data_IF_440762266424
#
_entry.id   IF_440762266424
#
_cell.length_a   1.000
_cell.length_b   1.000
_cell.length_c   1.000
_cell.angle_alpha   90.00
_cell.angle_beta   90.00
_cell.angle_gamma   90.00
#
_symmetry.space_group_name_H-M   'P 1'
#
loop_
_entity.id
_entity.type
_entity.pdbx_description
1 polymer ?
#
# COMPACT_ATOMS: atom_id res chain seq x y z
N UNK A 1 11.23 7.44 -9.05
CA UNK A 1 11.21 5.84 -9.07
C UNK A 1 11.53 5.62 -7.32
N UNK A 2 11.44 4.86 -6.96
CA UNK A 2 11.29 4.55 -5.55
C UNK A 2 12.92 3.90 -5.00
N UNK A 3 13.45 4.54 -4.10
CA UNK A 3 14.56 4.23 -3.69
C UNK A 3 14.57 3.60 -1.88
N UNK A 4 15.80 3.15 -1.22
CA UNK A 4 16.22 2.70 -0.13
C UNK A 4 14.62 2.24 0.66
N UNK A 5 14.46 1.15 -0.09
CA UNK A 5 13.15 0.27 0.13
C UNK A 5 13.34 -0.75 1.02
N UNK A 6 12.68 -0.72 2.05
CA UNK A 6 12.55 -2.16 3.17
C UNK A 6 11.54 -2.55 3.37
N UNK A 7 11.48 -3.60 3.55
CA UNK A 7 10.66 -4.26 3.63
C UNK A 7 10.14 -4.78 4.76
N UNK A 8 9.34 -4.19 5.67
CA UNK A 8 9.73 -4.72 7.06
C UNK A 8 8.52 -5.88 7.25
N UNK A 9 8.68 -6.73 8.73
CA UNK A 9 7.93 -8.21 8.58
C UNK A 9 7.89 -8.01 10.41
N UNK A 10 6.84 -8.18 10.85
CA UNK A 10 6.45 -8.49 12.54
C UNK A 10 5.24 -7.93 13.41
N UNK A 11 4.99 -8.21 14.16
CA UNK A 11 3.27 -7.84 14.28
C UNK A 11 3.67 -6.37 15.14
N UNK A 12 4.95 -5.80 15.83
CA UNK A 12 5.41 -4.62 16.22
C UNK A 12 5.45 -3.48 15.36
N UNK A 13 5.14 -3.61 13.98
CA UNK A 13 5.73 -2.89 13.08
C UNK A 13 5.24 -1.44 12.78
N UNK A 14 4.01 -1.27 13.59
CA UNK A 14 2.65 -0.24 13.75
C UNK A 14 2.45 -0.67 12.29
N UNK A 15 2.36 -1.19 11.79
CA UNK A 15 1.49 -1.62 10.56
C UNK A 15 1.87 -1.38 8.95
N UNK A 16 3.55 -0.88 9.23
CA UNK A 16 3.88 -1.12 7.70
C UNK A 16 5.12 -1.75 7.16
N UNK A 17 4.52 -2.39 5.96
CA UNK A 17 5.61 -3.66 5.67
C UNK A 17 5.89 -3.15 4.74
N UNK A 18 6.30 -2.06 3.82
CA UNK A 18 7.22 -1.62 3.04
C UNK A 18 7.19 -0.31 3.15
N UNK A 19 8.92 0.47 3.54
CA UNK A 19 8.90 1.45 3.64
C UNK A 19 10.02 2.17 2.45
N UNK A 20 9.65 3.53 1.69
CA UNK A 20 10.54 3.67 0.70
C UNK A 20 10.52 5.28 0.79
N UNK A 21 11.72 5.86 -0.10
CA UNK A 21 12.29 6.96 -0.77
C UNK A 21 11.32 7.15 -2.07
N UNK A 22 10.41 7.86 -2.34
CA UNK A 22 10.04 8.17 -3.63
C UNK A 22 10.90 9.71 -4.22
N UNK A 23 11.97 9.85 -5.28
CA UNK A 23 12.38 10.22 -5.98
C UNK A 23 11.58 10.81 -7.20
N UNK A 24 11.45 12.09 -7.39
CA UNK A 24 10.97 13.00 -8.50
C UNK A 24 12.15 13.15 -9.10
N UNK A 25 11.32 13.68 -10.58
CA UNK A 25 12.43 14.39 -11.97
C UNK A 25 13.19 15.62 -11.28
N UNK A 26 12.56 16.19 -10.01
CA UNK A 26 13.41 17.69 -9.84
C UNK A 26 14.30 17.13 -8.21
N UNK A 27 14.60 16.05 -7.54
CA UNK A 27 14.72 15.78 -7.05
C UNK A 27 14.56 15.76 -5.16
N UNK A 28 13.24 16.36 -5.06
CA UNK A 28 12.51 16.20 -4.23
C UNK A 28 12.34 14.72 -3.64
N UNK A 29 12.15 14.32 -2.28
CA UNK A 29 12.64 13.00 -1.56
C UNK A 29 11.13 13.39 -0.74
N UNK A 30 10.28 12.08 -0.67
CA UNK A 30 9.18 12.34 0.19
C UNK A 30 9.17 10.65 0.49
N UNK A 31 8.97 10.05 1.56
CA UNK A 31 9.05 8.91 2.94
C UNK A 31 7.99 8.62 2.14
N UNK A 32 7.58 7.29 1.84
CA UNK A 32 7.02 6.20 1.29
C UNK A 32 6.69 5.12 2.46
N UNK A 33 5.25 5.05 2.99
CA UNK A 33 5.00 4.08 3.91
C UNK A 33 3.72 2.89 2.67
N UNK A 34 4.22 1.77 2.76
CA UNK A 34 2.77 0.54 2.33
C UNK A 34 2.73 -0.56 3.12
N UNK A 35 1.42 -0.29 3.33
CA UNK A 35 0.66 -1.35 3.76
C UNK A 35 -0.22 -1.98 3.19
N UNK A 36 -0.03 -3.40 3.28
CA UNK A 36 -0.21 -4.57 2.56
C UNK A 36 -1.39 -5.67 3.57
N UNK A 37 -2.71 -5.71 3.23
CA UNK A 37 -3.69 -6.86 3.81
C UNK A 37 -4.31 -7.68 3.08
N UNK A 38 -3.75 -9.04 3.59
CA UNK A 38 -4.34 -9.95 2.12
C UNK A 38 -5.69 -10.84 3.13
N UNK A 39 -6.71 -10.02 3.11
CA UNK A 39 -8.08 -10.31 3.60
C UNK A 39 -9.27 -11.16 2.16
N UNK A 40 -10.08 -11.89 2.81
CA UNK A 40 -11.70 -12.04 1.93
C UNK A 40 -12.43 -11.04 1.48
N UNK A 41 -12.59 -10.68 2.63
CA UNK A 41 -13.42 -9.31 3.32
C UNK A 41 -13.15 -7.88 3.05
N UNK A 42 -13.90 -7.11 2.57
CA UNK A 42 -13.67 -5.74 2.75
C UNK A 42 -12.63 -5.00 3.84
N UNK A 43 -11.56 -4.07 3.54
CA UNK A 43 -11.51 -3.60 4.37
C UNK A 43 -11.93 -2.77 5.13
N UNK A 44 -12.09 -2.64 6.43
CA UNK A 44 -12.92 -1.20 7.36
C UNK A 44 -11.89 -0.17 7.44
N UNK A 45 -12.78 0.44 7.55
CA UNK A 45 -12.52 2.11 8.23
C UNK A 45 -11.15 2.20 8.80
N UNK A 46 -11.15 1.14 10.08
CA UNK A 46 -10.24 1.24 11.27
C UNK A 46 -8.88 1.11 10.39
N UNK A 47 -8.35 0.51 9.66
CA UNK A 47 -6.98 0.21 9.23
C UNK A 47 -6.75 1.81 8.23
N UNK A 48 -7.59 2.37 7.72
CA UNK A 48 -7.20 3.31 7.04
C UNK A 48 -6.87 4.77 8.05
N UNK A 49 -7.77 4.81 9.23
CA UNK A 49 -8.06 5.96 10.43
C UNK A 49 -6.09 5.67 11.10
N UNK A 50 -5.97 4.31 11.30
CA UNK A 50 -4.78 3.70 11.46
C UNK A 50 -3.73 4.34 10.91
N UNK A 51 -3.38 4.01 9.30
CA UNK A 51 -2.89 4.92 8.44
C UNK A 51 -2.35 6.44 8.77
N UNK A 52 -3.91 6.55 8.66
CA UNK A 52 -3.26 8.53 8.99
C UNK A 52 -3.14 8.84 9.77
N UNK A 53 -3.20 8.46 10.88
CA UNK A 53 -2.05 8.20 12.34
C UNK A 53 -0.85 8.03 11.99
N UNK A 54 -0.41 7.22 10.94
CA UNK A 54 0.60 6.83 10.81
C UNK A 54 1.76 8.22 10.00
N UNK A 55 0.44 8.42 8.75
CA UNK A 55 0.99 9.65 8.20
C UNK A 55 1.25 10.89 8.50
N UNK A 56 0.51 10.99 9.63
CA UNK A 56 0.86 12.17 10.96
C UNK A 56 2.34 12.27 11.66
N UNK A 57 2.26 11.14 12.08
CA UNK A 57 3.15 11.07 13.30
C UNK A 57 4.60 10.41 12.72
N UNK A 58 4.50 9.97 11.40
CA UNK A 58 5.52 10.19 10.91
C UNK A 58 5.86 10.82 9.67
N UNK A 59 5.11 12.12 9.74
CA UNK A 59 5.76 12.69 8.30
C UNK A 59 5.60 11.90 6.97
N UNK A 60 4.61 11.39 6.72
CA UNK A 60 4.82 10.63 5.54
C UNK A 60 4.46 11.74 4.33
N UNK A 61 5.22 11.29 2.85
CA UNK A 61 5.14 12.20 1.57
C UNK A 61 3.66 11.11 1.34
N UNK A 62 3.93 10.56 1.44
CA UNK A 62 2.44 9.13 1.03
C UNK A 62 2.58 8.45 1.61
N UNK A 63 1.37 7.50 1.76
CA UNK A 63 0.76 6.45 2.31
C UNK A 63 -0.37 5.86 1.24
N UNK A 64 0.18 4.27 1.24
CA UNK A 64 -0.40 3.30 0.45
C UNK A 64 -0.80 2.32 0.82
N UNK A 65 -2.63 2.05 0.81
CA UNK A 65 -2.96 0.37 1.37
C UNK A 65 -3.19 -0.06 0.43
N UNK A 66 -2.99 -1.42 0.40
CA UNK A 66 -2.78 -2.41 -0.73
C UNK A 66 -3.65 -3.43 -0.11
N UNK A 67 -4.42 -3.76 -0.75
CA UNK A 67 -5.53 -5.34 -0.43
C UNK A 67 -5.75 -6.09 -1.13
N UNK A 68 -5.52 -7.43 -1.60
CA UNK A 68 -6.42 -8.21 -2.45
C UNK A 68 -8.05 -8.50 -2.56
N UNK A 69 -8.91 -7.72 -1.61
CA UNK A 69 -9.85 -7.69 -1.67
C UNK A 69 -10.37 -6.11 -2.31
N UNK A 70 -11.16 -6.02 -1.58
CA UNK A 70 -12.05 -4.67 -1.90
C UNK A 70 -12.01 -3.77 -0.47
N UNK A 71 -12.29 -2.27 -0.50
CA UNK A 71 -12.54 -1.40 0.35
C UNK A 71 -14.25 -0.80 0.42
N UNK A 72 -14.63 -0.80 1.90
CA UNK A 72 -15.66 -0.55 2.06
C UNK A 72 -15.82 1.45 2.32
N UNK A 73 -17.01 1.36 1.90
CA UNK A 73 -17.37 2.95 1.27
C UNK A 73 -16.98 3.81 2.83
N UNK A 74 -16.84 2.91 3.77
CA UNK A 74 -16.53 4.14 5.04
C UNK A 74 -14.59 4.53 4.66
N UNK A 75 -14.43 3.54 4.38
CA UNK A 75 -12.62 3.49 4.04
C UNK A 75 -12.61 4.37 3.09
N UNK A 76 -13.16 4.17 1.94
CA UNK A 76 -13.25 4.85 0.70
C UNK A 76 -13.55 6.63 1.35
N UNK A 77 -14.08 6.47 1.98
CA UNK A 77 -14.60 7.96 2.08
C UNK A 77 -13.53 8.67 3.50
N UNK A 78 -12.96 7.84 4.39
CA UNK A 78 -11.88 8.10 5.19
C UNK A 78 -10.75 8.86 4.74
N UNK A 79 -10.28 7.75 3.42
CA UNK A 79 -9.08 7.75 2.67
C UNK A 79 -9.09 9.31 1.84
N UNK A 80 -10.44 9.50 1.38
CA UNK A 80 -10.62 11.07 0.54
C UNK A 80 -10.66 12.18 0.99
N UNK A 81 -10.15 12.08 2.56
CA UNK A 81 -10.15 13.03 3.79
C UNK A 81 -8.54 12.95 4.11
N UNK A 82 -7.50 12.60 3.33
CA UNK A 82 -6.25 12.60 3.46
C UNK A 82 -5.49 12.34 1.94
N UNK A 83 -5.59 13.32 1.59
CA UNK A 83 -4.47 13.20 0.15
C UNK A 83 -3.28 12.76 -0.25
N UNK A 84 -2.82 12.97 0.90
CA UNK A 84 -1.55 11.56 0.87
C UNK A 84 -1.80 10.15 0.95
N UNK A 85 -2.96 9.85 1.09
CA UNK A 85 -3.52 8.44 1.88
C UNK A 85 -4.01 8.00 -0.13
N UNK A 86 -3.21 6.94 -0.60
CA UNK A 86 -3.81 6.22 -1.92
C UNK A 86 -4.21 4.72 -1.30
N UNK A 87 -5.30 4.53 -1.50
CA UNK A 87 -5.39 2.94 -1.37
C UNK A 87 -5.47 2.44 -3.29
N UNK A 88 -5.24 0.91 -3.00
CA UNK A 88 -5.20 -0.30 -4.08
C UNK A 88 -5.74 -1.10 -4.22
N UNK A 89 -7.05 -1.56 -4.36
CA UNK A 89 -7.27 -2.52 -4.13
C UNK A 89 -7.47 -3.86 -4.86
N UNK A 90 -8.03 -5.09 -5.07
CA UNK A 90 -7.61 -6.44 -5.75
C UNK A 90 -7.33 -6.09 -7.23
N UNK A 91 -8.46 -5.38 -8.21
CA UNK A 91 -8.61 -4.89 -9.20
C UNK A 91 -7.45 -4.57 -9.37
N UNK A 92 -7.36 -3.38 -9.41
CA UNK A 92 -6.55 -2.04 -9.44
C UNK A 92 -4.91 -2.75 -9.37
N UNK A 93 -4.83 -3.46 -8.00
CA UNK A 93 -3.43 -4.57 -8.29
C UNK A 93 -3.04 -4.82 -9.25
N UNK A 94 -4.07 -6.22 -9.77
CA UNK A 94 -3.97 -6.76 -10.62
C UNK A 94 -3.72 -6.13 -11.89
N UNK A 95 -4.02 -5.11 -12.38
CA UNK A 95 -4.21 -4.09 -13.11
C UNK A 95 -2.78 -3.49 -13.64
N UNK A 96 -1.73 -2.88 -12.26
CA UNK A 96 -0.85 -2.47 -11.92
C UNK A 96 0.42 -4.09 -12.02
N UNK A 97 0.13 -5.03 -11.90
CA UNK A 97 1.05 -5.93 -12.33
C UNK A 97 1.05 -6.23 -13.41
N UNK A 98 -0.26 -6.10 -14.33
CA UNK A 98 -0.25 -6.59 -15.68
C UNK A 98 0.36 -5.29 -16.27
N UNK A 99 0.34 -4.08 -16.14
CA UNK A 99 1.00 -3.06 -16.59
C UNK A 99 2.43 -2.91 -16.47
N UNK A 100 3.17 -3.73 -15.67
CA UNK A 100 4.44 -4.09 -15.23
C UNK A 100 5.03 -5.46 -15.71
N UNK A 101 3.98 -6.09 -16.26
CA UNK A 101 4.44 -7.60 -16.91
C UNK A 101 4.63 -8.24 -16.21
N UNK A 102 4.17 -8.14 -14.53
CA UNK A 102 4.39 -9.47 -13.85
C UNK A 102 3.32 -10.64 -13.59
N UNK A 103 4.05 -11.74 -13.87
CA UNK A 103 2.83 -13.02 -14.41
C UNK A 103 2.43 -13.42 -12.70
N UNK A 104 1.65 -13.68 -12.35
CA UNK A 104 1.32 -14.47 -11.24
C UNK A 104 0.82 -15.71 -11.50
N UNK A 105 1.34 -16.54 -11.05
CA UNK A 105 0.93 -17.95 -10.91
C UNK A 105 0.32 -18.34 -10.06
N UNK A 106 -1.01 -19.03 -10.30
CA UNK A 106 -2.18 -19.49 -8.86
C UNK A 106 -1.58 -20.56 -8.64
N UNK A 107 -1.03 -20.77 -7.34
CA UNK A 107 -0.30 -22.06 -6.70
C UNK A 107 -1.12 -21.17 -5.03
N UNK A 108 -1.16 -22.57 -3.99
CA UNK A 108 -1.53 -22.43 -2.52
C UNK A 108 -1.67 -21.01 -2.19
N UNK A 109 0.14 -20.71 -2.44
CA UNK A 109 0.25 -19.81 -2.08
C UNK A 109 0.71 -18.71 -3.57
N UNK A 110 0.35 -17.56 -3.66
CA UNK A 110 0.33 -17.03 -5.59
C UNK A 110 1.77 -16.54 -5.47
N UNK A 111 2.45 -17.17 -6.08
CA UNK A 111 4.16 -16.64 -6.27
C UNK A 111 3.91 -15.80 -7.55
N UNK A 112 4.55 -14.81 -7.19
CA UNK A 112 5.14 -13.70 -8.79
C UNK A 112 6.10 -14.28 -9.27
N UNK A 113 5.95 -14.49 -10.49
CA UNK A 113 7.22 -15.42 -11.46
C UNK A 113 7.75 -14.16 -11.87
N UNK A 114 8.98 -13.84 -12.22
CA UNK A 114 9.53 -13.21 -13.21
C UNK A 114 8.90 -13.44 -14.60
N UNK A 115 8.56 -12.47 -15.22
CA UNK A 115 8.52 -12.30 -16.74
C UNK A 115 9.84 -12.52 -17.57
#
# INVERSE_FOLDING_TARGET
>A
GYREVIVRGGPSDGGIDVQAIRLDRWGHRARVAIQAKRYQRPVGRRIIDEMIGVVARERLGEAIVVTTSEFSKQAESAARGEPRLRLVNGAQLVDLLAEHGVVVRYAQRGELVPA
#
